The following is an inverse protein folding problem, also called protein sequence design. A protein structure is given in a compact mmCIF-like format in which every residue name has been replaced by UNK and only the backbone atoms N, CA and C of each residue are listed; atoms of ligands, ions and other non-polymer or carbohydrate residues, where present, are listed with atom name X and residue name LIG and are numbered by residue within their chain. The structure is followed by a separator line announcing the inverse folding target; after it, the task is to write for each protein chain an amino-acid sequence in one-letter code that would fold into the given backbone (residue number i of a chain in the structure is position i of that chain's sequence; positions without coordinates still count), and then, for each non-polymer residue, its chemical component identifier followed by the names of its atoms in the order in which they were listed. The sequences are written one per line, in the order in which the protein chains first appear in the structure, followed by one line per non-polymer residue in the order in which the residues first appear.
data_IF_083766092410
#
_entry.id   IF_083766092410
#
_cell.length_a   1.000
_cell.length_b   1.000
_cell.length_c   1.000
_cell.angle_alpha   90.00
_cell.angle_beta   90.00
_cell.angle_gamma   90.00
#
_symmetry.space_group_name_H-M   'P 1'
#
loop_
_entity.id
_entity.type
_entity.pdbx_description
1 polymer ?
#
# COMPACT_ATOMS: atom_id res chain seq x y z
N UNK A 1 -65.26 -39.45 -26.06
CA UNK A 1 -64.59 -37.87 -25.58
C UNK A 1 -63.47 -38.07 -24.41
N UNK A 2 -62.39 -38.60 -24.56
CA UNK A 2 -61.44 -38.99 -23.69
C UNK A 2 -60.51 -37.52 -24.05
N UNK A 3 -60.48 -36.59 -22.90
CA UNK A 3 -59.45 -35.52 -22.35
C UNK A 3 -57.96 -36.33 -22.08
N UNK A 4 -56.77 -35.75 -22.81
CA UNK A 4 -55.94 -35.76 -22.87
C UNK A 4 -55.36 -34.78 -22.18
N UNK A 5 -54.92 -34.78 -20.85
CA UNK A 5 -54.16 -34.09 -19.86
C UNK A 5 -52.56 -34.48 -20.39
N UNK A 6 -51.91 -32.88 -20.80
CA UNK A 6 -50.48 -32.91 -20.99
C UNK A 6 -50.00 -32.33 -19.48
N UNK A 7 -49.05 -32.84 -19.33
CA UNK A 7 -48.09 -32.56 -18.15
C UNK A 7 -47.43 -31.67 -18.09
N UNK A 8 -47.66 -30.68 -17.25
CA UNK A 8 -46.67 -29.03 -16.90
C UNK A 8 -45.08 -29.25 -16.22
N UNK A 9 -44.24 -29.35 -17.47
CA UNK A 9 -43.14 -29.78 -17.17
C UNK A 9 -42.62 -28.40 -16.42
N UNK A 10 -42.53 -28.44 -15.14
CA UNK A 10 -41.89 -27.16 -14.26
C UNK A 10 -40.19 -27.30 -14.35
N UNK A 11 -39.83 -26.29 -15.69
CA UNK A 11 -38.27 -26.22 -15.19
C UNK A 11 -37.90 -25.45 -14.28
N UNK A 12 -36.99 -25.97 -13.65
CA UNK A 12 -36.62 -25.65 -12.22
C UNK A 12 -35.49 -24.35 -12.57
N UNK A 13 -35.48 -23.90 -12.98
CA UNK A 13 -34.12 -22.71 -13.47
C UNK A 13 -33.67 -22.69 -12.04
N UNK A 14 -32.53 -23.35 -11.92
CA UNK A 14 -31.88 -23.60 -10.66
C UNK A 14 -30.61 -21.78 -11.31
N UNK A 15 -30.91 -20.62 -10.47
CA UNK A 15 -30.06 -20.00 -10.32
C UNK A 15 -28.95 -20.42 -9.41
N UNK A 16 -27.83 -20.62 -9.96
CA UNK A 16 -26.58 -20.61 -9.43
C UNK A 16 -26.02 -19.33 -8.95
N UNK A 17 -26.25 -18.90 -7.92
CA UNK A 17 -25.65 -17.73 -7.27
C UNK A 17 -24.08 -18.01 -6.86
N UNK A 18 -23.32 -17.70 -8.34
CA UNK A 18 -22.02 -17.90 -8.31
C UNK A 18 -21.79 -16.56 -7.48
N UNK A 19 -21.86 -16.68 -5.56
CA UNK A 19 -21.25 -15.81 -5.20
C UNK A 19 -19.49 -15.63 -5.34
N UNK A 20 -19.45 -14.90 -6.01
CA UNK A 20 -17.79 -14.30 -6.58
C UNK A 20 -17.43 -13.85 -4.84
N UNK A 21 -16.44 -14.58 -4.76
CA UNK A 21 -16.05 -13.98 -2.91
C UNK A 21 -15.13 -13.20 -3.37
N UNK A 22 -15.57 -11.81 -3.68
CA UNK A 22 -15.47 -10.71 -3.93
C UNK A 22 -14.28 -10.17 -2.67
N UNK A 23 -12.84 -10.04 -2.30
CA UNK A 23 -11.89 -10.21 -1.24
C UNK A 23 -12.77 -8.83 -0.96
N UNK A 24 -12.55 -8.66 0.71
CA UNK A 24 -12.59 -7.39 1.14
C UNK A 24 -12.17 -6.00 0.00
N UNK A 25 -13.03 -5.20 -0.09
CA UNK A 25 -12.54 -3.89 -0.39
C UNK A 25 -12.15 -2.91 0.51
N UNK A 26 -10.93 -2.00 0.09
CA UNK A 26 -9.77 -0.93 0.89
C UNK A 26 -10.62 -0.27 2.09
N UNK A 27 -10.54 -0.40 3.53
CA UNK A 27 -10.95 1.28 3.95
C UNK A 27 -9.88 2.02 4.40
N UNK A 28 -10.78 3.15 4.39
CA UNK A 28 -10.20 4.43 5.06
C UNK A 28 -10.08 4.81 6.23
N UNK A 29 -9.62 4.68 6.88
CA UNK A 29 -9.11 5.15 8.34
C UNK A 29 -10.04 6.41 8.74
N UNK A 30 -9.97 6.86 9.93
CA UNK A 30 -10.96 7.98 10.48
C UNK A 30 -9.43 8.78 10.30
N UNK A 31 -9.96 10.27 10.14
CA UNK A 31 -8.89 10.86 10.00
C UNK A 31 -7.96 11.34 11.18
N UNK A 32 -6.75 10.81 11.28
CA UNK A 32 -5.42 11.08 12.22
C UNK A 32 -5.06 12.83 12.16
N UNK A 33 -4.84 13.32 10.99
CA UNK A 33 -4.34 15.11 10.89
C UNK A 33 -5.36 15.48 9.60
N UNK A 34 -5.28 16.83 9.91
CA UNK A 34 -5.63 17.50 8.73
C UNK A 34 -4.91 17.42 7.61
N UNK A 35 -5.64 16.96 6.08
CA UNK A 35 -5.36 16.62 5.23
C UNK A 35 -4.61 15.02 5.05
N UNK A 36 -4.18 14.52 5.86
CA UNK A 36 -3.71 13.36 6.43
C UNK A 36 -4.40 12.02 6.69
N UNK A 37 -4.30 11.03 5.42
CA UNK A 37 -5.47 9.82 5.84
C UNK A 37 -4.65 8.40 5.46
N UNK A 38 -4.69 7.66 6.38
CA UNK A 38 -4.30 6.27 6.15
C UNK A 38 -5.64 5.34 5.39
N UNK A 39 -5.10 4.47 4.61
CA UNK A 39 -6.24 3.23 4.27
C UNK A 39 -5.47 2.28 4.01
N UNK A 40 -6.35 1.46 4.31
CA UNK A 40 -5.99 0.21 4.26
C UNK A 40 -6.77 -1.00 3.26
N UNK A 41 -5.71 -1.86 1.89
CA UNK A 41 -6.16 -2.25 1.16
C UNK A 41 -6.20 -4.12 1.58
N UNK A 42 -6.48 -5.19 1.47
CA UNK A 42 -6.74 -6.50 1.50
C UNK A 42 -6.14 -7.26 0.46
N UNK A 43 -5.57 -8.61 0.44
CA UNK A 43 -5.06 -9.85 -0.66
C UNK A 43 -4.68 -10.71 -0.02
N UNK A 44 -4.73 -11.82 -0.90
CA UNK A 44 -4.35 -12.94 -0.58
C UNK A 44 -2.80 -13.51 -0.65
N UNK A 45 -2.54 -13.80 0.19
CA UNK A 45 -0.79 -14.15 0.04
C UNK A 45 -0.75 -15.72 0.91
N UNK A 46 -0.49 -16.79 -0.22
CA UNK A 46 -0.80 -18.08 0.80
C UNK A 46 -1.51 -18.65 0.64
N UNK A 47 -2.98 -18.49 0.43
CA UNK A 47 -4.59 -18.81 0.91
C UNK A 47 -4.91 -18.33 1.87
N UNK A 48 -4.26 -17.14 2.55
CA UNK A 48 -4.53 -16.41 3.89
C UNK A 48 -4.86 -14.46 3.75
N UNK A 49 -6.01 -13.99 3.81
CA UNK A 49 -5.87 -12.65 3.62
C UNK A 49 -4.84 -11.73 4.62
N UNK A 50 -4.23 -10.58 4.14
CA UNK A 50 -3.63 -9.62 4.77
C UNK A 50 -3.95 -8.40 4.82
N UNK A 51 -3.92 -7.37 5.26
CA UNK A 51 -4.02 -5.78 5.11
C UNK A 51 -2.89 -5.42 4.62
N UNK A 52 -3.05 -4.15 3.72
CA UNK A 52 -1.58 -3.35 3.87
C UNK A 52 -2.29 -1.80 3.94
N UNK A 53 -1.28 -1.27 4.68
CA UNK A 53 -1.32 0.33 5.20
C UNK A 53 -0.63 0.75 4.13
N UNK A 54 -1.26 1.87 3.60
CA UNK A 54 -1.06 3.09 3.04
C UNK A 54 -1.73 4.28 3.10
N UNK A 55 -0.96 5.18 2.49
CA UNK A 55 -1.33 6.76 3.16
C UNK A 55 -1.56 7.39 1.63
N UNK A 56 -2.60 8.55 1.94
CA UNK A 56 -2.29 9.32 0.59
C UNK A 56 -2.98 11.01 1.71
N UNK A 57 -2.46 11.79 0.77
CA UNK A 57 -2.46 13.45 1.75
C UNK A 57 -3.46 14.06 0.07
N UNK A 58 -4.66 14.81 0.97
CA UNK A 58 -4.95 15.96 0.65
C UNK A 58 -4.60 17.08 0.35
N UNK A 59 -4.09 17.85 -1.27
CA UNK A 59 -2.99 18.72 -1.00
C UNK A 59 -4.31 19.98 -2.16
N UNK A 60 -3.78 20.95 -2.20
CA UNK A 60 -4.50 22.03 -3.05
C UNK A 60 -4.79 21.83 -4.44
N UNK A 61 -3.78 21.35 -4.56
CA UNK A 61 -3.84 20.45 -6.65
C UNK A 61 -4.21 19.26 -6.79
N UNK A 62 -4.95 18.63 -5.75
CA UNK A 62 -5.48 17.25 -6.10
C UNK A 62 -4.47 16.58 -4.93
N UNK A 63 -5.25 14.84 -4.62
CA UNK A 63 -4.93 13.91 -3.70
C UNK A 63 -3.25 12.82 -4.10
N UNK A 64 -2.41 12.92 -3.52
CA UNK A 64 -1.38 11.94 -3.68
C UNK A 64 -1.55 10.73 -2.74
N UNK A 65 -1.38 9.58 -3.39
CA UNK A 65 -1.04 8.69 -3.01
C UNK A 65 0.28 8.15 -2.72
N UNK A 66 0.26 7.26 -1.14
CA UNK A 66 2.01 6.79 -1.39
C UNK A 66 0.84 5.16 -1.36
N UNK A 67 1.91 4.54 -2.03
CA UNK A 67 1.77 2.74 -2.77
C UNK A 67 0.05 2.62 -3.17
N UNK A 68 0.08 1.59 -4.10
CA UNK A 68 -1.57 1.61 -4.68
C UNK A 68 -2.01 0.12 -3.53
N UNK A 69 -3.11 0.34 -4.11
CA UNK A 69 -3.90 -0.82 -2.80
C UNK A 69 -3.11 -2.46 -3.82
N UNK A 70 -3.64 -3.07 -2.85
CA UNK A 70 -3.23 -4.47 -2.96
C UNK A 70 -3.70 -5.34 -4.01
N UNK A 71 -5.40 -5.32 -4.42
CA UNK A 71 -5.74 -5.35 -5.95
C UNK A 71 -6.12 -4.46 -6.72
N UNK A 72 -6.10 -5.13 -7.98
CA UNK A 72 -6.10 -4.01 -9.12
C UNK A 72 -7.98 -3.65 -9.14
N UNK A 73 -8.82 -4.71 -8.53
CA UNK A 73 -10.14 -4.49 -8.73
C UNK A 73 -10.26 -3.22 -7.44
N UNK A 74 -9.41 -3.08 -6.70
CA UNK A 74 -9.91 -1.46 -5.64
C UNK A 74 -9.39 -0.49 -6.14
N UNK A 75 -8.58 -0.41 -7.28
CA UNK A 75 -7.82 0.77 -8.00
C UNK A 75 -8.97 1.75 -8.19
N UNK A 76 -9.84 1.69 -9.35
CA UNK A 76 -11.11 2.62 -9.41
C UNK A 76 -11.90 2.82 -8.26
N UNK A 77 -12.29 1.76 -7.39
CA UNK A 77 -13.23 2.38 -6.10
C UNK A 77 -12.38 3.16 -5.32
N UNK A 78 -11.03 3.15 -5.22
CA UNK A 78 -10.40 3.92 -4.34
C UNK A 78 -10.35 5.59 -4.99
N UNK A 79 -10.05 5.76 -6.12
CA UNK A 79 -9.95 6.60 -6.86
C UNK A 79 -11.02 7.68 -6.63
N UNK A 80 -12.43 7.00 -6.64
CA UNK A 80 -13.81 7.35 -7.11
C UNK A 80 -14.37 7.61 -5.51
N UNK A 81 -13.63 6.94 -4.52
CA UNK A 81 -13.97 7.46 -3.17
C UNK A 81 -12.67 8.71 -2.64
N UNK A 82 -12.16 8.62 -3.41
CA UNK A 82 -11.41 9.81 -2.34
C UNK A 82 -12.04 10.98 -3.59
N UNK A 83 -12.38 11.79 -5.22
CA UNK A 83 -13.14 12.24 -5.80
C UNK A 83 -14.17 12.54 -4.85
N UNK A 84 -15.07 11.42 -4.52
CA UNK A 84 -16.34 12.16 -3.84
C UNK A 84 -16.23 12.64 -2.34
N UNK A 85 -15.07 11.91 -2.13
CA UNK A 85 -14.92 12.80 -0.21
C UNK A 85 -14.26 14.15 -0.45
N UNK A 86 -13.62 14.35 -1.30
CA UNK A 86 -12.51 15.75 -1.17
C UNK A 86 -12.99 16.33 -1.98
N UNK A 87 -13.80 15.88 -3.52
CA UNK A 87 -14.05 16.88 -4.57
C UNK A 87 -12.47 17.08 -5.47
N UNK A 88 -11.41 15.89 -5.58
CA UNK A 88 -10.27 16.41 -5.66
C UNK A 88 -10.24 15.00 -6.28
N UNK A 89 -9.36 14.81 -7.43
CA UNK A 89 -8.96 13.95 -8.30
C UNK A 89 -7.38 13.45 -7.63
N UNK A 90 -7.45 11.95 -7.67
CA UNK A 90 -5.85 11.59 -7.55
C UNK A 90 -4.61 11.87 -8.75
N UNK A 91 -3.60 12.95 -8.09
CA UNK A 91 -2.98 13.59 -9.43
C UNK A 91 -1.01 12.78 -9.19
N UNK A 92 -1.24 12.00 -8.24
CA UNK A 92 0.09 11.26 -8.35
C UNK A 92 0.12 10.07 -7.22
N UNK A 93 0.77 9.40 -7.01
CA UNK A 93 0.82 7.63 -6.91
C UNK A 93 2.53 7.80 -6.44
N UNK A 94 3.23 7.49 -5.22
CA UNK A 94 4.72 7.06 -5.15
C UNK A 94 4.61 5.87 -4.45
N UNK A 95 5.46 4.66 -5.33
CA UNK A 95 5.61 3.68 -4.43
C UNK A 95 6.31 3.30 -3.74
N UNK A 96 6.25 2.83 -2.96
CA UNK A 96 7.75 2.17 -1.68
C UNK A 96 8.43 1.06 -2.56
N UNK A 97 7.99 0.36 -2.90
CA UNK A 97 8.74 -0.62 -3.73
C UNK A 97 8.33 -1.39 -4.24
N UNK A 98 8.89 -2.79 -4.97
CA UNK A 98 8.33 -2.91 -5.86
C UNK A 98 6.92 -4.41 -5.96
N UNK A 99 7.07 -4.78 -5.03
CA UNK A 99 6.01 -5.52 -4.58
C UNK A 99 4.43 -5.25 -4.78
N UNK A 100 3.07 -6.15 -4.88
CA UNK A 100 2.20 -5.87 -5.24
C UNK A 100 1.29 -4.96 -4.60
N UNK A 101 1.17 -4.90 -3.57
CA UNK A 101 0.61 -4.08 -2.05
C UNK A 101 0.95 -2.87 -2.49
N UNK A 102 2.46 -2.53 -2.92
CA UNK A 102 2.96 -0.92 -3.22
C UNK A 102 2.42 -0.55 -4.34
N UNK A 103 3.32 -1.60 -5.36
CA UNK A 103 3.44 -0.97 -6.75
C UNK A 103 2.62 -1.40 -7.75
N UNK A 104 2.02 -2.98 -7.67
CA UNK A 104 1.16 -3.16 -7.95
C UNK A 104 1.09 -2.60 -9.64
N UNK A 105 -0.37 -2.30 -10.49
CA UNK A 105 0.20 -1.99 -11.71
C UNK A 105 -0.22 -0.48 -12.18
N UNK A 106 1.29 0.14 -11.94
CA UNK A 106 1.42 1.19 -12.50
C UNK A 106 0.54 1.58 -13.67
N UNK A 107 0.68 0.82 -14.74
CA UNK A 107 0.23 1.33 -16.06
C UNK A 107 -1.25 1.98 -15.84
N UNK A 108 -2.39 1.31 -14.53
CA UNK A 108 -3.92 1.51 -14.64
C UNK A 108 -3.41 2.90 -14.49
N UNK A 109 -2.52 3.46 -13.87
CA UNK A 109 -2.22 4.87 -13.43
C UNK A 109 -1.73 5.60 -14.20
N UNK A 110 -1.12 5.14 -14.88
CA UNK A 110 -0.44 5.54 -16.19
C UNK A 110 -1.03 6.00 -17.18
N UNK A 111 -2.40 5.11 -17.89
CA UNK A 111 -2.95 5.68 -18.67
C UNK A 111 -4.24 6.40 -18.51
N UNK A 112 -4.52 6.70 -17.11
CA UNK A 112 -5.49 7.61 -16.56
C UNK A 112 -4.72 8.86 -16.63
N UNK A 113 -3.72 9.41 -17.46
CA UNK A 113 -2.81 10.60 -17.10
C UNK A 113 -2.35 10.95 -15.53
N UNK A 114 -2.39 9.87 -14.57
CA UNK A 114 -1.62 10.05 -13.12
C UNK A 114 -0.26 9.81 -13.23
N UNK A 115 0.23 11.16 -12.44
CA UNK A 115 1.92 10.66 -12.51
C UNK A 115 2.43 9.70 -11.28
N UNK A 116 2.99 8.58 -11.97
CA UNK A 116 3.90 7.63 -11.22
C UNK A 116 5.13 7.69 -10.76
N UNK A 117 5.47 7.56 -9.34
CA UNK A 117 6.94 8.04 -8.88
C UNK A 117 7.51 6.65 -8.31
N UNK A 118 8.58 5.82 -8.53
CA UNK A 118 9.28 4.55 -8.21
C UNK A 118 10.84 5.30 -8.14
N UNK A 119 11.67 4.37 -6.97
CA UNK A 119 12.65 4.55 -7.39
C UNK A 119 13.78 4.18 -8.83
N UNK A 120 14.87 4.20 -9.64
CA UNK A 120 15.45 3.65 -10.14
C UNK A 120 15.57 2.28 -9.76
N UNK A 121 15.50 1.75 -8.80
CA UNK A 121 15.96 0.38 -8.27
C UNK A 121 14.68 -0.71 -8.73
N UNK A 122 13.33 0.26 -7.76
CA UNK A 122 12.37 -0.22 -8.21
C UNK A 122 11.56 -0.16 -9.40
N UNK A 123 11.88 0.22 -9.96
CA UNK A 123 12.04 0.38 -11.57
C UNK A 123 12.45 -0.80 -12.52
N UNK A 124 13.50 -1.08 -12.43
CA UNK A 124 14.40 -1.83 -12.56
C UNK A 124 13.89 -3.69 -12.34
N UNK A 125 13.46 -3.56 -11.06
CA UNK A 125 12.82 -4.81 -10.81
C UNK A 125 11.45 -4.83 -11.18
N UNK A 126 10.56 -4.25 -11.26
CA UNK A 126 9.33 -4.11 -11.95
C UNK A 126 9.15 -4.52 -13.55
N UNK A 127 10.10 -3.93 -14.24
CA UNK A 127 10.59 -4.45 -15.37
C UNK A 127 10.98 -5.99 -15.77
N UNK A 128 12.16 -6.39 -14.46
CA UNK A 128 12.41 -7.80 -14.61
C UNK A 128 11.19 -8.84 -14.50
N UNK A 129 10.31 -8.28 -13.72
CA UNK A 129 9.06 -8.69 -13.59
C UNK A 129 7.80 -8.91 -14.83
N UNK A 130 8.03 -8.02 -15.64
CA UNK A 130 7.62 -7.36 -16.72
C UNK A 130 6.55 -6.51 -17.26
N UNK A 131 6.54 -5.74 -15.69
CA UNK A 131 5.59 -5.11 -14.76
C UNK A 131 5.89 -3.63 -15.30
N UNK A 132 4.59 -2.78 -15.60
CA UNK A 132 4.84 -1.36 -16.18
C UNK A 132 5.84 -0.75 -14.82
N UNK A 133 6.67 0.65 -15.53
CA UNK A 133 7.40 1.52 -14.48
C UNK A 133 6.52 2.63 -14.72
N UNK A 134 7.50 3.25 -13.23
CA UNK A 134 6.57 4.72 -13.22
C UNK A 134 7.07 5.36 -13.83
N UNK A 135 6.03 6.72 -14.47
CA UNK A 135 6.84 7.94 -15.27
C UNK A 135 7.62 8.57 -14.94
N UNK A 136 8.00 8.69 -13.22
CA UNK A 136 8.90 9.68 -12.80
C UNK A 136 9.65 8.78 -11.99
N UNK A 137 11.03 9.47 -11.62
CA UNK A 137 11.95 8.81 -10.73
C UNK A 137 12.06 9.42 -9.02
N UNK A 138 11.45 8.68 -8.21
CA UNK A 138 12.39 9.27 -7.24
C UNK A 138 13.33 8.84 -6.49
N UNK A 139 14.02 10.08 -6.55
CA UNK A 139 15.28 10.88 -5.94
C UNK A 139 15.01 10.73 -4.12
N UNK A 140 15.94 9.61 -3.57
CA UNK A 140 15.67 9.25 -2.39
C UNK A 140 16.70 10.67 -1.63
N UNK A 141 16.24 10.69 -0.33
CA UNK A 141 16.62 12.26 0.49
C UNK A 141 15.82 13.64 -0.37
N UNK A 142 15.29 13.50 -1.69
CA UNK A 142 14.77 14.58 -2.00
C UNK A 142 13.51 14.89 -1.51
N UNK A 143 13.37 16.29 -1.12
CA UNK A 143 12.17 17.18 -0.68
C UNK A 143 11.16 17.33 -1.57
N UNK A 144 9.96 16.23 -1.85
CA UNK A 144 9.02 16.89 -2.79
C UNK A 144 8.00 17.80 -1.73
N UNK A 145 7.52 18.91 -2.98
CA UNK A 145 6.51 19.82 -2.52
C UNK A 145 5.41 19.76 -3.75
N UNK A 146 4.28 19.24 -3.12
CA UNK A 146 2.96 19.05 -3.98
C UNK A 146 1.70 19.69 -3.29
N UNK A 147 1.19 20.79 -4.15
CA UNK A 147 -0.51 21.64 -3.57
C UNK A 147 0.06 22.21 -2.00
N UNK A 148 0.93 22.45 -1.74
CA UNK A 148 1.74 22.94 -0.29
C UNK A 148 1.58 21.94 0.53
N UNK A 149 1.68 21.01 0.44
CA UNK A 149 2.37 19.86 1.46
C UNK A 149 3.82 19.38 0.77
N UNK A 150 4.56 18.94 1.77
CA UNK A 150 5.78 18.52 1.65
C UNK A 150 6.28 17.39 2.65
N UNK A 151 6.89 16.75 2.24
CA UNK A 151 7.31 15.13 2.24
C UNK A 151 8.54 14.70 2.18
N UNK A 152 9.80 13.99 2.45
CA UNK A 152 10.89 13.35 1.84
C UNK A 152 10.73 11.66 2.03
N UNK A 153 11.13 10.99 0.87
CA UNK A 153 11.43 9.93 0.61
C UNK A 153 12.72 9.55 0.58
N UNK A 154 13.22 8.38 1.72
CA UNK A 154 14.41 8.01 2.16
C UNK A 154 14.80 6.59 1.74
N UNK A 155 15.60 6.31 1.32
CA UNK A 155 16.51 5.25 1.43
C UNK A 155 17.47 4.62 2.29
N UNK A 156 16.83 4.34 3.18
CA UNK A 156 17.94 4.10 4.58
C UNK A 156 18.93 2.21 4.51
N UNK A 157 18.97 1.76 3.47
CA UNK A 157 19.34 0.47 3.17
C UNK A 157 18.08 -0.78 2.82
N UNK A 158 19.07 -1.97 2.34
CA UNK A 158 17.73 -2.75 2.04
C UNK A 158 17.49 -3.67 3.61
N UNK A 159 16.83 -3.65 3.50
CA UNK A 159 15.62 -5.22 4.07
C UNK A 159 14.40 -6.04 4.22
N UNK A 160 13.52 -5.80 3.88
CA UNK A 160 12.30 -6.19 3.62
C UNK A 160 12.17 -6.33 2.09
N UNK A 161 12.68 -5.47 1.48
CA UNK A 161 13.46 -5.57 -0.20
C UNK A 161 14.32 -4.74 -0.15
N UNK A 162 15.47 -4.89 -1.73
CA UNK A 162 16.68 -4.18 -2.31
C UNK A 162 16.43 -2.93 -2.68
N UNK A 163 14.76 -2.34 -2.70
CA UNK A 163 14.32 -0.89 -3.11
C UNK A 163 13.36 -0.25 -2.23
N UNK A 164 13.50 -1.04 -0.66
CA UNK A 164 12.31 -0.19 0.15
C UNK A 164 12.69 1.34 0.32
N UNK A 165 11.76 2.27 0.53
CA UNK A 165 11.70 2.87 0.89
C UNK A 165 10.82 3.81 1.70
N UNK A 166 11.13 4.59 2.74
CA UNK A 166 10.01 5.23 3.78
C UNK A 166 9.79 6.64 3.09
N UNK A 167 8.64 7.34 3.69
CA UNK A 167 8.20 8.37 3.12
C UNK A 167 8.01 9.24 4.81
N UNK A 168 8.89 10.51 5.20
CA UNK A 168 8.60 11.38 6.11
C UNK A 168 7.93 12.74 6.04
N UNK A 169 6.61 12.48 6.84
CA UNK A 169 5.96 14.24 6.53
C UNK A 169 6.16 15.01 7.55
N UNK A 170 6.53 15.95 7.55
CA UNK A 170 7.78 16.68 8.81
C UNK A 170 6.31 17.42 9.87
N UNK A 171 5.69 18.36 8.80
CA UNK A 171 4.47 18.85 8.71
C UNK A 171 3.72 18.21 10.26
N UNK A 172 3.24 16.81 9.88
CA UNK A 172 2.24 16.00 10.86
C UNK A 172 3.18 15.13 11.96
N UNK A 173 4.73 14.94 11.63
CA UNK A 173 5.67 14.25 12.63
C UNK A 173 5.57 12.95 12.05
N UNK A 174 4.93 12.40 11.27
CA UNK A 174 4.68 11.01 10.78
C UNK A 174 5.57 10.19 9.71
N UNK A 175 6.00 8.88 10.09
CA UNK A 175 6.66 8.19 9.10
C UNK A 175 6.12 6.98 8.71
N UNK A 176 5.77 6.95 7.59
CA UNK A 176 5.13 5.70 6.61
C UNK A 176 6.52 5.01 6.34
N UNK A 177 6.60 4.30 7.19
CA UNK A 177 7.80 2.90 7.17
C UNK A 177 7.35 1.45 6.44
N UNK A 178 6.40 1.66 5.79
CA UNK A 178 6.02 0.65 4.77
C UNK A 178 6.53 -0.76 5.34
N UNK A 179 6.73 -1.75 3.89
CA UNK A 179 6.86 -2.68 4.67
C UNK A 179 8.43 -2.89 4.99
N UNK A 180 8.96 -2.22 5.51
CA UNK A 180 10.35 -2.14 6.15
C UNK A 180 10.25 -2.35 8.20
N UNK A 181 8.70 -1.61 8.12
CA UNK A 181 8.46 -1.54 9.47
C UNK A 181 7.19 -2.53 9.91
N UNK A 182 7.72 -3.95 10.66
CA UNK A 182 6.51 -4.42 10.80
C UNK A 182 5.21 -3.74 11.95
N UNK A 183 4.20 -4.29 12.21
CA UNK A 183 3.09 -3.54 13.25
C UNK A 183 3.98 -4.60 14.45
N UNK A 184 3.72 -4.04 15.61
CA UNK A 184 4.00 -4.43 17.26
C UNK A 184 3.24 -6.04 17.42
N UNK A 185 2.34 -5.87 16.22
CA UNK A 185 1.31 -7.31 16.80
C UNK A 185 2.03 -8.40 15.88
N UNK A 186 2.67 -8.28 14.89
CA UNK A 186 3.36 -9.08 13.86
C UNK A 186 4.23 -10.02 14.68
N UNK A 187 3.71 -11.58 14.41
CA UNK A 187 4.27 -12.50 15.17
C UNK A 187 6.06 -12.92 14.24
N UNK A 188 6.07 -12.79 12.95
CA UNK A 188 7.09 -12.70 12.63
C UNK A 188 7.98 -11.68 11.45
N UNK A 189 8.57 -11.91 10.63
CA UNK A 189 9.02 -10.85 9.27
C UNK A 189 8.13 -10.98 8.34
N UNK A 190 7.47 -12.23 8.22
CA UNK A 190 6.40 -11.78 6.91
C UNK A 190 7.18 -12.54 5.68
N UNK A 191 6.73 -12.43 4.52
CA UNK A 191 7.87 -13.21 3.39
C UNK A 191 8.91 -12.06 3.44
N UNK A 192 9.84 -12.94 3.37
CA UNK A 192 11.33 -12.47 3.43
C UNK A 192 11.89 -13.16 1.85
N UNK A 193 11.11 -13.68 1.04
CA UNK A 193 12.23 -13.71 -0.30
C UNK A 193 12.71 -13.46 -0.90
N UNK A 194 12.51 -12.04 -1.17
CA UNK A 194 13.73 -10.96 -1.76
C UNK A 194 14.02 -10.09 -0.55
N UNK A 195 14.05 -10.21 0.69
CA UNK A 195 14.50 -9.53 2.11
C UNK A 195 16.15 -9.70 1.64
N UNK A 196 16.56 -9.02 2.32
CA UNK A 196 18.11 -8.77 2.63
C UNK A 196 17.88 -8.72 4.46
N UNK A 197 18.10 -9.26 5.04
CA UNK A 197 17.35 -9.79 6.62
C UNK A 197 18.99 -9.57 7.00
N UNK A 198 20.07 -9.56 6.77
CA UNK A 198 21.45 -9.73 7.07
C UNK A 198 21.45 -7.86 7.22
N UNK A 199 21.32 -7.32 6.00
CA UNK A 199 21.39 -5.62 6.49
C UNK A 199 20.02 -5.28 6.79
N UNK A 200 18.84 -5.90 7.27
CA UNK A 200 18.03 -5.19 7.67
C UNK A 200 17.97 -4.65 9.10
N UNK A 201 18.22 -5.19 10.44
CA UNK A 201 19.07 -4.68 11.59
C UNK A 201 19.64 -3.06 11.49
N UNK A 202 20.61 -3.18 10.29
CA UNK A 202 21.43 -2.09 10.57
C UNK A 202 20.13 -0.78 9.79
N UNK A 203 19.74 -0.81 8.90
CA UNK A 203 18.65 -0.38 8.26
C UNK A 203 17.71 0.18 9.11
N UNK A 204 17.81 -0.49 9.90
CA UNK A 204 16.57 -0.35 11.10
C UNK A 204 16.92 0.49 12.15
N UNK A 205 17.95 0.16 12.38
CA UNK A 205 18.66 0.91 13.31
C UNK A 205 19.23 2.34 12.63
N UNK A 206 19.40 2.69 11.36
CA UNK A 206 19.27 4.03 10.82
C UNK A 206 17.98 4.84 10.86
N UNK A 207 17.16 3.99 10.74
CA UNK A 207 15.56 4.62 10.35
C UNK A 207 15.25 5.01 12.22
N UNK A 208 15.77 4.30 12.75
CA UNK A 208 15.33 4.58 14.69
C UNK A 208 16.16 6.11 14.89
N UNK A 209 17.12 6.29 14.28
CA UNK A 209 18.59 7.20 14.43
C UNK A 209 17.51 8.33 14.19
N UNK A 210 17.40 8.24 12.65
CA UNK A 210 17.29 9.62 11.55
C UNK A 210 15.02 10.11 12.11
N UNK A 211 14.90 9.42 12.60
CA UNK A 211 13.39 9.79 13.16
C UNK A 211 12.90 9.42 14.23
N UNK A 212 13.59 9.10 15.32
CA UNK A 212 13.63 8.92 16.86
C UNK A 212 12.56 10.27 17.23
N UNK A 213 12.13 10.95 16.57
CA UNK A 213 11.16 12.06 17.05
C UNK A 213 9.69 12.28 16.06
N UNK A 214 9.69 10.55 15.23
CA UNK A 214 8.28 10.64 14.65
C UNK A 214 7.25 10.23 15.81
N UNK A 215 6.50 10.68 15.84
CA UNK A 215 5.26 10.89 16.52
C UNK A 215 4.32 9.55 16.52
N UNK A 216 3.93 9.21 15.21
CA UNK A 216 3.46 8.08 14.59
C UNK A 216 4.12 7.35 13.50
N UNK A 217 4.42 5.76 13.83
CA UNK A 217 5.35 5.53 12.69
C UNK A 217 4.61 4.38 12.11
N UNK A 218 4.20 4.59 10.85
CA UNK A 218 3.00 3.70 9.82
C UNK A 218 3.54 2.26 9.67
N UNK A 219 3.50 0.66 9.57
CA UNK A 219 3.89 -0.02 9.47
C UNK A 219 3.42 -0.45 8.05
N UNK A 220 3.90 -1.51 6.96
CA UNK A 220 3.02 -1.65 6.00
C UNK A 220 1.95 -3.07 6.09
N UNK A 221 1.54 -3.52 7.46
CA UNK A 221 0.90 -4.39 7.36
C UNK A 221 0.29 -4.55 8.83
N UNK A 222 -0.76 -5.11 9.01
CA UNK A 222 -1.33 -5.18 10.27
C UNK A 222 -2.33 -3.89 11.06
N UNK A 223 -2.07 -3.94 12.52
CA UNK A 223 -2.24 -3.03 13.55
C UNK A 223 -1.04 -1.60 13.19
N UNK A 224 -1.81 -0.54 12.93
CA UNK A 224 -0.73 0.78 12.76
C UNK A 224 -0.83 1.59 13.95
N UNK A 225 -2.09 1.45 15.05
CA UNK A 225 -2.44 1.95 15.59
C UNK A 225 -0.98 1.88 17.16
N UNK A 226 -0.83 2.70 17.73
CA UNK A 226 0.20 2.51 18.74
C UNK A 226 1.65 2.94 18.62
N UNK A 227 2.38 2.74 19.25
CA UNK A 227 3.90 2.96 19.37
C UNK A 227 4.45 1.31 19.16
N UNK A 228 6.05 1.70 19.08
CA UNK A 228 6.66 0.32 19.25
C UNK A 228 7.01 -0.73 18.35
N UNK A 229 6.74 -0.11 17.07
CA UNK A 229 6.85 -0.86 15.53
C UNK A 229 8.56 -0.83 15.55
N UNK A 230 9.11 -0.15 15.25
CA UNK A 230 10.52 0.11 15.28
C UNK A 230 11.33 -0.81 16.00
N UNK A 231 10.70 -1.00 17.53
CA UNK A 231 11.40 -1.53 18.25
C UNK A 231 11.21 -3.16 18.08
N UNK A 232 9.60 -3.65 17.96
CA UNK A 232 9.48 -4.94 17.73
C UNK A 232 9.82 -5.46 16.70
N UNK A 233 10.15 -4.59 15.20
CA UNK A 233 10.47 -5.01 14.32
C UNK A 233 12.08 -5.33 14.36
N UNK A 234 13.13 -4.86 15.55
CA UNK A 234 14.23 -5.14 16.15
C UNK A 234 14.80 -6.56 16.54
N UNK A 235 13.46 -6.23 17.72
CA UNK A 235 13.28 -7.95 18.16
C UNK A 235 12.83 -8.97 17.42
N UNK A 236 12.45 -8.65 16.33
CA UNK A 236 11.95 -9.68 15.32
C UNK A 236 12.98 -10.47 14.52
N UNK A 237 14.07 -9.21 14.08
CA UNK A 237 14.91 -9.39 13.63
C UNK A 237 16.33 -9.65 14.19
N UNK A 238 16.29 -9.79 15.26
CA UNK A 238 17.01 -10.35 16.50
C UNK A 238 16.61 -12.00 17.31
N UNK A 239 15.24 -12.41 16.60
CA UNK A 239 15.31 -13.93 17.05
C UNK A 239 16.03 -14.93 16.01
N UNK A 240 16.73 -16.03 16.83
CA UNK A 240 17.34 -16.77 16.12
C UNK A 240 16.24 -18.01 16.06
#
# INVERSE_FOLDING_TARGET
MKKKSIPFFIVSMLLSLLANAQGRDFVIEPQIKPNFYIYKSFGVFGGKEYSANAVYLVTQKGVVLFDVPWQKTQYQSLLDTIQKRHNLPVIAVFATHSHEDRAGDLSFYNNKGIKTYATAKTNQLLKKEGKAVSTEIIEPGKTYRIGGEKFVIDFLGEGHTADNVVVWFPKYNILDGGCLVKSRIAENLGYTGEANVAQWPQTMAKLKAKYSKAALVIPGHDEWKGGGHIEHTLDLLNRK
#
